data_IF_333835326848
#
_entry.id   IF_333835326848
#
_cell.length_a   1.000
_cell.length_b   1.000
_cell.length_c   1.000
_cell.angle_alpha   90.00
_cell.angle_beta   90.00
_cell.angle_gamma   90.00
#
_symmetry.space_group_name_H-M   'P 1'
#
loop_
_entity.id
_entity.type
_entity.pdbx_description
1 polymer ?
#
# COMPACT_ATOMS: atom_id res chain seq x y z
N UNK A 1 15.00 -12.84 -24.02
CA UNK A 1 14.43 -12.32 -22.93
C UNK A 1 15.56 -12.32 -21.91
N UNK A 2 15.89 -11.29 -21.38
CA UNK A 2 16.81 -11.44 -19.89
C UNK A 2 16.29 -12.08 -19.20
N UNK A 3 17.05 -12.77 -18.30
CA UNK A 3 16.81 -13.67 -17.35
C UNK A 3 16.24 -12.62 -16.06
N UNK A 4 15.60 -12.54 -15.30
CA UNK A 4 15.08 -11.98 -13.87
C UNK A 4 15.44 -12.88 -12.62
N UNK A 5 15.85 -11.70 -12.16
CA UNK A 5 16.90 -12.13 -10.66
C UNK A 5 16.30 -11.69 -9.92
N UNK A 6 16.09 -12.40 -8.45
CA UNK A 6 16.12 -11.68 -7.42
C UNK A 6 16.91 -12.47 -5.69
N UNK A 7 18.14 -11.52 -5.49
CA UNK A 7 19.20 -12.78 -4.27
C UNK A 7 19.59 -13.93 -5.09
N UNK A 8 20.34 -13.18 -6.69
CA UNK A 8 21.30 -14.43 -6.97
C UNK A 8 20.29 -15.55 -8.03
N UNK A 9 19.16 -15.76 -7.43
CA UNK A 9 18.04 -16.48 -8.11
C UNK A 9 17.70 -16.37 -9.18
N UNK A 10 17.49 -17.34 -10.74
CA UNK A 10 16.50 -16.96 -11.27
C UNK A 10 15.00 -16.75 -11.45
N UNK A 11 14.04 -16.31 -11.57
CA UNK A 11 12.80 -16.22 -11.50
C UNK A 11 12.14 -16.40 -12.56
N UNK A 12 10.89 -16.75 -12.27
CA UNK A 12 10.31 -17.20 -13.44
C UNK A 12 8.65 -16.66 -13.92
N UNK A 13 8.62 -16.00 -12.77
CA UNK A 13 6.34 -15.48 -12.86
C UNK A 13 7.17 -14.88 -10.93
N UNK A 14 5.71 -13.87 -11.20
CA UNK A 14 5.60 -12.95 -9.78
C UNK A 14 5.48 -14.13 -8.58
N UNK A 15 4.92 -15.15 -8.72
CA UNK A 15 4.69 -16.03 -7.29
C UNK A 15 5.67 -16.60 -7.02
N UNK A 16 6.87 -16.90 -7.89
CA UNK A 16 8.10 -17.16 -7.56
C UNK A 16 8.70 -16.06 -6.58
N UNK A 17 8.86 -14.91 -7.17
CA UNK A 17 8.89 -13.65 -6.58
C UNK A 17 8.32 -13.50 -5.32
N UNK A 18 6.96 -13.96 -5.03
CA UNK A 18 6.15 -13.57 -3.87
C UNK A 18 6.52 -14.80 -2.67
N UNK A 19 7.02 -15.78 -3.15
CA UNK A 19 6.82 -17.10 -2.16
C UNK A 19 8.74 -16.86 -1.85
N UNK A 20 9.45 -16.43 -2.75
CA UNK A 20 10.84 -16.30 -2.58
C UNK A 20 11.24 -14.72 -1.14
N UNK A 21 10.19 -13.87 -1.75
CA UNK A 21 10.38 -12.67 -0.76
C UNK A 21 9.70 -12.76 0.53
N UNK A 22 8.49 -13.48 0.91
CA UNK A 22 8.24 -13.69 2.06
C UNK A 22 7.94 -15.44 2.56
N UNK A 23 9.31 -15.91 2.46
CA UNK A 23 9.31 -17.20 2.49
C UNK A 23 10.01 -17.36 4.10
N UNK A 24 10.05 -16.52 4.74
CA UNK A 24 10.14 -16.25 6.24
C UNK A 24 9.22 -16.55 7.06
N UNK A 25 8.49 -18.26 7.63
CA UNK A 25 6.93 -17.69 7.95
C UNK A 25 7.54 -17.73 9.56
N UNK A 26 8.21 -17.14 10.33
CA UNK A 26 8.37 -16.91 11.43
C UNK A 26 7.78 -15.09 11.48
N UNK A 27 7.77 -14.85 10.23
CA UNK A 27 7.22 -13.11 10.07
C UNK A 27 6.03 -13.08 9.23
N UNK A 28 5.64 -14.08 8.24
CA UNK A 28 4.93 -13.66 7.46
C UNK A 28 3.66 -14.83 7.30
N UNK A 29 2.45 -14.82 7.14
CA UNK A 29 1.44 -15.56 6.74
C UNK A 29 1.26 -15.59 5.46
N UNK A 30 0.39 -16.15 4.88
CA UNK A 30 0.44 -16.22 3.33
C UNK A 30 -0.79 -16.56 2.98
N UNK A 31 -1.74 -16.00 2.65
CA UNK A 31 -3.32 -16.43 2.38
C UNK A 31 -3.91 -16.23 0.87
N UNK A 32 -3.54 -17.29 0.10
CA UNK A 32 -3.65 -18.12 -1.38
C UNK A 32 -5.31 -17.87 -1.22
N UNK A 33 -6.24 -16.77 -2.19
CA UNK A 33 -7.38 -16.95 -2.44
C UNK A 33 -7.35 -16.97 -3.57
N UNK A 34 -7.78 -18.13 -4.49
CA UNK A 34 -7.76 -18.90 -5.63
C UNK A 34 -8.96 -18.32 -6.27
N UNK A 35 -9.88 -18.05 -5.70
CA UNK A 35 -11.64 -17.20 -6.31
C UNK A 35 -11.56 -15.39 -6.54
N UNK A 36 -10.30 -14.99 -6.31
CA UNK A 36 -10.61 -13.61 -6.60
C UNK A 36 -8.60 -13.24 -7.35
N UNK A 37 -7.68 -14.40 -7.61
CA UNK A 37 -6.08 -14.46 -8.58
C UNK A 37 -5.59 -13.26 -7.50
N UNK A 38 -5.83 -13.06 -5.84
CA UNK A 38 -4.74 -12.47 -5.07
C UNK A 38 -4.02 -13.75 -4.34
N UNK A 39 -2.83 -12.96 -3.72
CA UNK A 39 -2.12 -13.61 -2.56
C UNK A 39 -1.93 -12.31 -1.59
N UNK A 40 -2.23 -12.55 -0.06
CA UNK A 40 -2.46 -11.18 1.03
C UNK A 40 -1.10 -12.32 1.77
N UNK A 41 0.05 -11.59 1.95
CA UNK A 41 0.52 -11.11 2.99
C UNK A 41 0.49 -10.71 3.94
N UNK A 42 0.69 -11.63 5.44
CA UNK A 42 0.42 -10.93 6.59
C UNK A 42 1.47 -10.87 7.74
N UNK A 43 2.22 -9.62 8.11
CA UNK A 43 2.76 -9.74 8.96
C UNK A 43 2.29 -10.12 9.91
N UNK A 44 3.76 -10.98 11.13
CA UNK A 44 2.56 -11.59 12.37
C UNK A 44 2.99 -10.69 13.75
N UNK A 45 3.95 -9.10 13.13
CA UNK A 45 4.42 -8.59 14.16
C UNK A 45 4.04 -6.63 14.27
N UNK A 46 3.63 -6.44 12.91
CA UNK A 46 3.01 -5.02 12.77
C UNK A 46 1.67 -5.21 12.51
N UNK A 47 0.89 -6.51 12.37
CA UNK A 47 -0.71 -5.80 11.72
C UNK A 47 -0.43 -5.32 10.17
N UNK A 48 0.29 -5.56 9.85
CA UNK A 48 0.84 -5.47 8.15
C UNK A 48 0.34 -6.04 7.17
N UNK A 49 -0.58 -5.73 6.31
CA UNK A 49 -0.99 -6.53 5.07
C UNK A 49 -0.71 -6.08 3.74
N UNK A 50 0.11 -7.20 3.00
CA UNK A 50 0.10 -6.56 1.69
C UNK A 50 -0.61 -7.50 0.88
N UNK A 51 -0.77 -7.14 -0.17
CA UNK A 51 -1.93 -7.88 -1.26
C UNK A 51 -1.10 -7.77 -2.92
N UNK A 52 -1.21 -8.75 -3.49
CA UNK A 52 -0.64 -9.00 -4.80
C UNK A 52 -2.01 -9.33 -5.61
N UNK A 53 -2.59 -8.35 -6.29
CA UNK A 53 -3.91 -8.35 -6.91
C UNK A 53 -3.86 -8.94 -8.60
N UNK A 54 -4.88 -9.82 -8.90
CA UNK A 54 -5.13 -10.22 -9.91
C UNK A 54 -3.73 -10.93 -10.88
N UNK A 55 -3.52 -11.93 -10.37
CA UNK A 55 -2.60 -12.53 -10.86
C UNK A 55 -2.63 -13.53 -11.82
N UNK A 56 -2.28 -13.31 -13.07
CA UNK A 56 -2.82 -14.22 -14.54
C UNK A 56 -2.71 -15.74 -14.06
N UNK A 57 -3.19 -16.21 -15.00
CA UNK A 57 -2.96 -18.01 -14.63
C UNK A 57 -1.32 -18.37 -14.63
N UNK A 58 -0.76 -17.83 -15.42
CA UNK A 58 0.48 -18.05 -15.40
C UNK A 58 1.82 -17.43 -14.88
N UNK A 59 0.94 -16.17 -14.15
CA UNK A 59 1.62 -15.33 -12.94
C UNK A 59 2.59 -14.11 -13.98
N UNK A 60 2.58 -14.28 -15.03
CA UNK A 60 3.23 -13.37 -15.97
C UNK A 60 2.73 -11.61 -15.56
N UNK A 61 1.49 -11.67 -14.89
CA UNK A 61 1.24 -10.39 -15.03
C UNK A 61 0.24 -10.00 -13.74
N UNK A 62 0.54 -8.67 -13.04
CA UNK A 62 0.21 -8.54 -11.46
C UNK A 62 -0.71 -7.69 -12.15
N UNK A 63 -2.13 -7.25 -11.35
CA UNK A 63 -3.03 -6.04 -11.75
C UNK A 63 -2.38 -4.98 -11.05
N UNK A 64 -2.16 -5.44 -9.53
CA UNK A 64 -1.60 -4.47 -8.38
C UNK A 64 -1.03 -4.86 -7.35
N UNK A 65 -0.63 -3.79 -6.68
CA UNK A 65 -0.06 -4.47 -5.80
C UNK A 65 0.26 -2.85 -4.22
N UNK A 66 -0.34 -3.50 -3.17
CA UNK A 66 -0.98 -2.89 -2.35
C UNK A 66 -0.29 -3.15 -1.24
N UNK A 67 -0.31 -2.01 0.44
CA UNK A 67 -0.30 -2.34 1.57
C UNK A 67 -1.09 -1.44 2.29
N UNK A 68 -1.76 -2.16 3.56
CA UNK A 68 -1.91 -1.44 4.32
C UNK A 68 -2.18 -1.81 5.82
N UNK A 69 -2.27 -1.39 6.78
CA UNK A 69 -2.70 -1.67 8.24
C UNK A 69 -3.69 -1.74 9.08
N UNK A 70 -3.80 -2.56 9.54
CA UNK A 70 -5.10 -2.84 10.63
C UNK A 70 -5.45 -1.78 11.70
N UNK A 71 -4.16 -0.68 12.10
CA UNK A 71 -4.43 0.18 13.42
C UNK A 71 -5.17 1.37 12.12
N UNK A 72 -5.05 1.43 10.96
CA UNK A 72 -5.69 3.18 10.16
C UNK A 72 -6.38 2.83 8.87
N UNK A 73 -7.31 3.24 8.94
CA UNK A 73 -7.86 3.37 7.60
C UNK A 73 -6.78 4.15 6.25
N UNK A 74 -5.71 4.10 6.28
CA UNK A 74 -4.76 4.53 5.29
C UNK A 74 -4.08 3.70 4.31
N UNK A 75 -3.62 3.46 3.53
CA UNK A 75 -3.10 2.00 2.56
C UNK A 75 -2.09 3.09 1.43
N UNK A 76 -1.17 2.47 1.03
CA UNK A 76 0.01 2.80 -0.49
C UNK A 76 -0.68 3.65 -1.26
N UNK A 77 -1.89 3.29 -1.92
CA UNK A 77 -2.46 3.34 -3.08
C UNK A 77 -1.63 2.62 -4.15
N UNK A 78 -2.54 2.69 -5.20
CA UNK A 78 -2.26 1.52 -6.33
C UNK A 78 -1.00 1.84 -6.86
N UNK A 79 -0.57 0.51 -6.93
CA UNK A 79 1.13 0.36 -7.63
C UNK A 79 1.01 0.29 -9.11
N UNK A 80 0.52 -0.95 -9.42
CA UNK A 80 0.60 -0.94 -11.30
C UNK A 80 -0.84 -0.71 -11.87
N UNK A 81 -1.94 -0.65 -10.54
CA UNK A 81 -3.37 -0.62 -11.02
C UNK A 81 -3.50 0.17 -11.78
N UNK A 82 -2.96 1.81 -12.07
CA UNK A 82 -2.33 2.79 -12.85
C UNK A 82 -2.76 2.33 -14.46
N UNK A 83 -1.63 1.46 -14.68
CA UNK A 83 -1.26 0.90 -16.11
C UNK A 83 -0.75 -0.72 -16.14
N UNK A 84 -1.69 -1.93 -15.82
CA UNK A 84 -1.26 -3.26 -15.37
C UNK A 84 -0.65 -3.58 -16.51
N UNK A 85 -0.73 -3.80 -17.34
CA UNK A 85 -0.27 -3.43 -19.05
C UNK A 85 1.37 -2.88 -19.33
N UNK A 86 1.64 -2.35 -18.41
CA UNK A 86 3.01 -2.07 -18.32
C UNK A 86 3.70 -2.16 -16.89
N UNK A 87 2.95 -1.84 -15.76
CA UNK A 87 3.66 -1.50 -14.38
C UNK A 87 3.69 -3.05 -13.70
N UNK A 88 2.95 -4.19 -14.23
CA UNK A 88 1.91 -5.75 -13.46
C UNK A 88 3.04 -6.41 -14.81
N UNK A 89 3.64 -5.81 -15.67
CA UNK A 89 4.15 -7.11 -16.49
C UNK A 89 5.46 -7.89 -15.68
N UNK A 90 5.62 -9.49 -15.52
CA UNK A 90 6.92 -10.03 -14.88
C UNK A 90 7.89 -9.57 -15.70
N UNK A 91 8.63 -8.38 -15.12
CA UNK A 91 10.18 -8.43 -15.94
C UNK A 91 10.91 -7.52 -14.64
N UNK A 92 12.34 -7.55 -15.04
CA UNK A 92 13.37 -6.95 -13.78
C UNK A 92 13.14 -5.65 -13.20
N UNK A 93 12.77 -4.60 -14.10
CA UNK A 93 12.62 -2.95 -13.78
C UNK A 93 11.01 -3.43 -12.64
N UNK A 94 9.78 -3.96 -13.19
CA UNK A 94 8.71 -3.84 -12.63
C UNK A 94 8.87 -4.61 -10.92
N UNK A 95 10.23 -6.08 -10.88
CA UNK A 95 10.31 -6.60 -9.88
C UNK A 95 10.93 -5.67 -8.80
N UNK A 96 12.19 -4.89 -9.52
CA UNK A 96 12.81 -3.91 -8.56
C UNK A 96 11.82 -2.78 -8.06
N UNK A 97 10.79 -2.43 -8.87
CA UNK A 97 10.23 -1.10 -8.55
C UNK A 97 9.44 -1.73 -7.50
N UNK A 98 8.46 -3.26 -7.27
CA UNK A 98 7.76 -3.79 -6.36
C UNK A 98 8.82 -3.64 -4.95
N UNK A 99 9.89 -3.59 -5.20
CA UNK A 99 10.74 -3.89 -4.19
C UNK A 99 10.75 -2.90 -3.59
N UNK A 100 11.40 -1.96 -4.16
CA UNK A 100 11.46 -0.37 -3.35
C UNK A 100 10.08 0.16 -2.93
N UNK A 101 8.70 0.06 -3.59
CA UNK A 101 7.75 0.21 -2.83
C UNK A 101 7.53 -0.82 -1.47
N UNK A 102 7.54 -1.91 -1.39
CA UNK A 102 7.86 -2.77 -0.30
C UNK A 102 9.24 -2.23 1.12
N UNK A 103 9.78 -1.69 0.92
CA UNK A 103 10.91 -1.14 1.39
C UNK A 103 10.12 -0.40 2.67
N UNK A 104 9.48 0.32 2.07
CA UNK A 104 8.51 1.16 3.35
C UNK A 104 7.38 -0.06 4.14
N UNK A 105 7.01 -0.92 4.01
CA UNK A 105 6.31 -1.88 5.04
C UNK A 105 7.33 -2.53 5.78
N UNK A 106 8.37 -2.77 5.23
CA UNK A 106 9.29 -4.10 5.14
C UNK A 106 10.33 -3.17 6.54
N UNK A 107 10.76 -2.42 5.88
CA UNK A 107 12.61 -1.92 6.38
C UNK A 107 12.00 -0.33 7.15
N UNK A 108 11.67 0.11 6.49
CA UNK A 108 11.42 1.78 7.05
C UNK A 108 10.32 2.38 7.96
N UNK A 109 9.28 1.18 7.93
CA UNK A 109 7.56 1.99 8.74
C UNK A 109 6.97 2.86 7.32
N UNK A 110 5.85 3.53 8.27
CA UNK A 110 5.22 4.87 7.55
C UNK A 110 4.50 5.52 8.55
N UNK A 111 4.11 6.82 8.05
CA UNK A 111 2.78 7.32 8.90
C UNK A 111 1.22 7.16 8.53
N UNK A 112 0.39 7.27 9.15
CA UNK A 112 -1.17 7.64 8.41
C UNK A 112 -1.57 9.02 9.52
N UNK A 113 -1.86 9.66 8.79
CA UNK A 113 -2.25 11.05 9.54
C UNK A 113 -3.62 11.35 8.77
N UNK A 114 -4.56 11.04 10.14
CA UNK A 114 -6.14 10.27 9.67
C UNK A 114 -7.04 12.04 10.44
N UNK A 115 -8.04 11.95 9.99
CA UNK A 115 -9.02 13.22 10.27
C UNK A 115 -10.15 12.44 10.11
N UNK A 116 -11.08 13.41 11.64
CA UNK A 116 -12.34 12.67 11.89
C UNK A 116 -13.06 14.09 12.02
N UNK A 117 -14.24 13.96 11.51
CA UNK A 117 -15.10 15.15 11.86
C UNK A 117 -16.15 14.62 13.02
N UNK A 118 -15.87 14.40 14.04
CA UNK A 118 -16.79 14.29 15.32
C UNK A 118 -16.28 12.45 15.80
N UNK A 119 -17.25 11.53 15.32
CA UNK A 119 -16.67 9.98 15.75
C UNK A 119 -16.51 9.47 13.82
N UNK A 120 -16.64 10.07 12.89
CA UNK A 120 -16.50 9.74 11.36
C UNK A 120 -15.03 10.13 10.91
N UNK A 121 -14.45 8.94 10.55
CA UNK A 121 -13.55 9.16 9.34
C UNK A 121 -13.80 10.44 8.18
N UNK A 122 -12.89 11.20 7.79
CA UNK A 122 -13.03 12.00 7.10
C UNK A 122 -12.23 11.51 5.63
N UNK A 123 -10.95 11.62 6.20
CA UNK A 123 -9.76 11.22 5.27
C UNK A 123 -8.41 10.81 5.94
N UNK A 124 -7.48 10.08 5.12
CA UNK A 124 -6.46 10.00 5.88
C UNK A 124 -4.93 10.66 4.65
N UNK A 125 -4.15 11.46 5.35
CA UNK A 125 -2.47 11.24 4.22
C UNK A 125 -1.81 10.40 4.91
N UNK A 126 -1.20 9.63 4.02
CA UNK A 126 -0.43 8.90 4.26
C UNK A 126 0.75 9.06 3.48
N UNK A 127 1.96 8.59 4.70
CA UNK A 127 3.37 8.89 4.38
C UNK A 127 4.40 7.99 4.21
N UNK A 128 5.28 7.99 3.10
CA UNK A 128 6.41 6.65 2.77
C UNK A 128 6.94 6.27 4.06
N UNK A 129 7.45 7.67 5.34
CA UNK A 129 8.20 7.26 5.78
C UNK A 129 7.64 8.27 7.54
N UNK A 130 8.23 7.78 8.57
CA UNK A 130 8.15 7.66 9.59
C UNK A 130 7.59 9.04 10.09
N UNK A 131 8.71 10.23 9.69
CA UNK A 131 9.19 11.35 10.09
C UNK A 131 8.72 12.62 9.30
N UNK A 132 8.06 11.79 8.29
CA UNK A 132 7.31 12.81 7.30
C UNK A 132 7.72 14.07 6.65
N UNK A 133 9.11 13.82 6.26
CA UNK A 133 9.85 14.25 5.71
C UNK A 133 10.00 14.36 3.95
N UNK A 134 9.08 12.80 3.33
CA UNK A 134 8.69 12.80 2.65
C UNK A 134 6.78 13.42 1.86
N UNK A 135 6.83 13.86 0.80
CA UNK A 135 5.08 13.98 0.77
C UNK A 135 4.36 12.83 0.96
N UNK A 136 3.30 12.97 1.17
CA UNK A 136 2.21 11.61 1.31
C UNK A 136 2.15 11.39 0.16
N UNK A 137 2.12 9.62 -0.51
CA UNK A 137 1.58 9.17 -1.39
C UNK A 137 0.21 9.69 -1.94
N UNK A 138 -0.66 9.56 -1.44
CA UNK A 138 -2.00 9.82 -1.41
C UNK A 138 -3.01 10.60 -0.61
N UNK A 139 -3.74 10.97 -1.12
CA UNK A 139 -5.05 11.26 -0.24
C UNK A 139 -6.33 10.65 -0.38
N UNK A 140 -6.62 9.95 0.81
CA UNK A 140 -7.82 9.16 0.73
C UNK A 140 -9.28 9.57 1.49
N UNK A 141 -10.19 9.82 0.67
CA UNK A 141 -11.22 10.60 1.62
C UNK A 141 -12.19 9.58 1.50
N UNK A 142 -13.37 10.05 2.25
CA UNK A 142 -14.90 10.00 1.93
C UNK A 142 -15.18 9.67 0.35
N UNK A 143 -15.67 9.24 -0.20
CA UNK A 143 -16.06 8.77 -1.38
C UNK A 143 -17.43 10.12 -1.84
N UNK A 144 -17.48 11.39 -2.11
CA UNK A 144 -18.68 12.34 -1.74
C UNK A 144 -19.24 12.02 -3.71
N UNK A 145 -18.41 11.77 -4.56
CA UNK A 145 -18.65 11.09 -5.76
C UNK A 145 -19.62 12.40 -6.08
N UNK A 146 -20.42 12.61 -7.05
CA UNK A 146 -20.50 13.79 -7.88
C UNK A 146 -20.59 15.68 -7.57
N UNK A 147 -21.21 15.20 -6.15
CA UNK A 147 -21.53 16.29 -4.76
C UNK A 147 -20.05 16.71 -4.49
N UNK A 148 -18.92 16.03 -5.15
CA UNK A 148 -17.22 17.07 -4.45
C UNK A 148 -17.47 18.13 -5.49
N UNK A 149 -18.30 18.45 -6.56
CA UNK A 149 -17.88 19.46 -7.64
C UNK A 149 -19.02 20.37 -7.05
N UNK A 150 -20.29 20.55 -6.90
CA UNK A 150 -21.13 21.37 -6.21
C UNK A 150 -20.61 21.59 -4.41
N UNK A 151 -19.58 21.09 -3.61
CA UNK A 151 -19.33 21.19 -2.55
C UNK A 151 -17.56 21.54 -2.25
N UNK A 152 -16.96 21.45 -3.20
CA UNK A 152 -15.97 21.54 -3.29
C UNK A 152 -15.37 23.24 -2.66
N UNK A 153 -16.06 24.33 -2.74
CA UNK A 153 -15.82 25.87 -1.85
C UNK A 153 -15.73 24.88 -0.51
N UNK A 154 -16.99 24.46 0.38
CA UNK A 154 -16.98 23.77 1.28
C UNK A 154 -16.05 22.87 1.66
N UNK A 155 -15.36 21.60 0.52
CA UNK A 155 -14.44 20.86 0.72
C UNK A 155 -13.05 21.99 1.14
N UNK A 156 -12.39 22.89 0.72
CA UNK A 156 -11.76 23.64 0.77
C UNK A 156 -11.53 24.11 2.20
N UNK A 157 -12.67 25.02 2.84
CA UNK A 157 -13.08 25.31 4.03
C UNK A 157 -12.72 24.18 5.18
N UNK A 158 -13.66 23.45 5.26
CA UNK A 158 -13.32 22.14 5.97
C UNK A 158 -12.04 21.44 6.25
N UNK A 159 -11.42 20.83 4.45
CA UNK A 159 -9.78 20.66 4.92
C UNK A 159 -9.14 21.72 5.58
N UNK A 160 -9.30 23.16 5.32
CA UNK A 160 -8.49 24.29 5.74
C UNK A 160 -8.55 24.42 7.59
N UNK A 161 -9.73 23.93 7.93
CA UNK A 161 -10.10 24.61 9.11
C UNK A 161 -9.88 22.46 9.79
N UNK A 162 -10.41 21.40 9.40
CA UNK A 162 -9.53 20.67 9.62
C UNK A 162 -7.89 20.62 9.99
N UNK A 163 -7.06 21.33 9.27
CA UNK A 163 -5.40 21.35 8.69
C UNK A 163 -5.15 21.95 10.47
N UNK A 164 -6.19 23.24 10.31
CA UNK A 164 -5.85 23.94 11.55
C UNK A 164 -5.94 23.58 12.60
N UNK A 165 -6.60 22.80 12.84
CA UNK A 165 -7.26 21.97 13.72
C UNK A 165 -8.50 22.80 14.42
N UNK A 166 -8.83 23.18 14.10
CA UNK A 166 -10.48 24.35 14.39
C UNK A 166 -11.88 23.88 14.21
N UNK A 167 -11.58 22.48 13.63
CA UNK A 167 -12.80 21.32 13.61
C UNK A 167 -12.16 19.67 13.75
N UNK A 168 -12.76 19.04 14.15
CA UNK A 168 -12.66 17.69 14.27
C UNK A 168 -11.49 17.40 15.39
N UNK A 169 -10.86 16.05 14.76
CA UNK A 169 -9.54 15.29 15.38
C UNK A 169 -8.64 14.81 14.31
N UNK A 170 -7.45 15.39 14.68
CA UNK A 170 -6.20 14.75 13.76
C UNK A 170 -5.20 13.49 14.27
N UNK A 171 -5.13 12.35 13.94
CA UNK A 171 -4.61 11.29 14.30
C UNK A 171 -3.63 11.11 13.67
N UNK A 172 -2.32 10.99 15.02
CA UNK A 172 -1.03 9.92 13.89
C UNK A 172 -0.56 9.14 14.39
N UNK A 173 -0.94 8.38 13.62
CA UNK A 173 -0.55 6.66 13.61
C UNK A 173 0.85 6.24 12.73
N UNK A 174 2.01 6.45 13.67
CA UNK A 174 3.22 5.79 13.49
C UNK A 174 3.02 3.93 12.90
N UNK A 175 3.35 3.44 12.08
CA UNK A 175 3.17 1.96 12.09
C UNK A 175 4.99 1.98 11.72
N UNK A 176 5.37 0.86 12.54
CA UNK A 176 6.27 0.58 12.78
C UNK A 176 6.90 -0.43 11.07
N UNK A 177 7.96 -0.43 10.55
CA UNK A 177 8.25 -1.67 10.40
C UNK A 177 8.26 -3.18 10.65
N UNK A 178 8.05 -4.49 10.19
CA UNK A 178 7.91 -5.73 9.40
C UNK A 178 9.50 -6.41 10.62
N UNK A 179 10.39 -5.37 9.72
CA UNK A 179 12.25 -6.59 10.02
C UNK A 179 11.97 -7.69 10.76
N UNK A 180 12.53 -8.50 9.35
CA UNK A 180 12.80 -9.58 9.71
C UNK A 180 14.21 -9.31 9.12
N UNK A 181 15.27 -10.27 9.68
CA UNK A 181 16.60 -10.59 9.01
C UNK A 181 16.84 -11.67 7.79
#
# INVERSE_FOLDING_TARGET
MNKVVYNGQELTNWIDYIERKFADSNYFEKEIRADNNFILIKSKNSKTKIWFYGLTKNSTKLEDCQYSNDDCHGWSGETCGVNPDKYGIFNQDNIDSIDRLLDTPILKGWTSKEFYLGKSFYKALVYPDKDLSQPPFKYYGNRFGCFIIFLFPVFIILNLLLGLGLIGEMREIIIEPIIYN
#
